data_IF_498871910760
#
_entry.id   IF_498871910760
#
_cell.length_a   1.000
_cell.length_b   1.000
_cell.length_c   1.000
_cell.angle_alpha   90.00
_cell.angle_beta   90.00
_cell.angle_gamma   90.00
#
_symmetry.space_group_name_H-M   'P 1'
#
loop_
_entity.id
_entity.type
_entity.pdbx_description
1 polymer ?
#
# COMPACT_ATOMS: atom_id res chain seq x y z
N UNK A 1 -42.74 37.42 10.28
CA UNK A 1 -42.62 36.16 11.27
C UNK A 1 -40.94 35.39 11.03
N UNK A 2 -40.10 35.81 11.40
CA UNK A 2 -38.51 34.91 11.07
C UNK A 2 -38.00 34.59 12.19
N UNK A 3 -38.27 33.12 11.90
CA UNK A 3 -38.01 31.98 13.12
C UNK A 3 -38.00 30.84 12.22
N UNK A 4 -36.82 30.77 11.80
CA UNK A 4 -36.28 29.47 11.05
C UNK A 4 -34.65 29.39 10.53
N UNK A 5 -34.04 30.07 11.72
CA UNK A 5 -32.87 30.12 11.33
C UNK A 5 -31.56 30.45 12.43
N UNK A 6 -31.69 29.68 13.49
CA UNK A 6 -31.02 30.39 14.89
C UNK A 6 -30.95 28.40 15.44
N UNK A 7 -30.90 27.90 15.20
CA UNK A 7 -30.87 26.57 15.61
C UNK A 7 -29.55 25.29 14.91
N UNK A 8 -29.21 25.50 14.01
CA UNK A 8 -28.62 25.11 12.89
C UNK A 8 -26.74 25.04 13.46
N UNK A 9 -26.50 26.80 13.51
CA UNK A 9 -25.78 27.12 14.01
C UNK A 9 -24.75 26.64 15.39
N UNK A 10 -25.07 26.43 16.39
CA UNK A 10 -24.63 25.82 17.39
C UNK A 10 -24.15 24.31 17.39
N UNK A 11 -25.11 23.47 16.47
CA UNK A 11 -25.02 22.08 16.78
C UNK A 11 -23.30 21.80 15.74
N UNK A 12 -23.65 22.50 14.96
CA UNK A 12 -22.58 22.31 13.65
C UNK A 12 -20.82 22.92 14.18
N UNK A 13 -20.95 23.75 15.50
CA UNK A 13 -20.02 24.27 16.17
C UNK A 13 -19.35 23.04 17.14
N UNK A 14 -20.38 22.45 17.72
CA UNK A 14 -20.28 21.45 18.65
C UNK A 14 -19.26 19.98 17.95
N UNK A 15 -20.25 19.97 17.22
CA UNK A 15 -19.56 18.80 16.33
C UNK A 15 -17.90 18.96 15.81
N UNK A 16 -17.66 20.50 15.39
CA UNK A 16 -16.42 20.40 15.28
C UNK A 16 -15.05 20.93 16.23
N UNK A 17 -15.80 20.62 17.61
CA UNK A 17 -15.23 20.79 18.65
C UNK A 17 -14.46 19.49 19.24
N UNK A 18 -15.31 18.31 19.37
CA UNK A 18 -15.60 17.28 19.52
C UNK A 18 -14.32 16.36 18.25
N UNK A 19 -14.65 17.00 17.14
CA UNK A 19 -13.86 16.19 15.75
C UNK A 19 -12.78 16.97 15.71
N UNK A 20 -11.95 18.01 16.96
CA UNK A 20 -11.03 18.69 16.99
C UNK A 20 -10.24 18.04 18.55
N UNK A 21 -10.79 17.61 18.92
CA UNK A 21 -10.11 16.64 20.26
C UNK A 21 -9.70 15.42 20.23
N UNK A 22 -10.23 14.73 18.94
CA UNK A 22 -9.80 13.59 18.13
C UNK A 22 -8.67 14.46 16.91
N UNK A 23 -8.14 15.31 16.94
CA UNK A 23 -7.17 15.29 15.66
C UNK A 23 -5.60 16.18 16.58
N UNK A 24 -5.37 15.70 17.76
CA UNK A 24 -4.44 15.45 18.44
C UNK A 24 -3.65 14.24 18.70
N UNK A 25 -2.97 13.79 18.01
CA UNK A 25 -2.06 12.67 17.86
C UNK A 25 -0.59 12.89 16.94
N UNK A 26 0.29 13.68 17.09
CA UNK A 26 1.55 13.30 16.12
C UNK A 26 1.33 14.08 14.58
N UNK A 27 1.73 15.29 14.86
CA UNK A 27 2.31 15.95 14.20
C UNK A 27 3.36 15.59 14.68
N UNK A 28 4.86 15.32 14.32
CA UNK A 28 6.15 15.05 14.44
C UNK A 28 6.61 15.36 13.45
N UNK A 29 7.63 16.40 13.39
CA UNK A 29 8.52 16.65 12.46
C UNK A 29 9.97 16.01 12.60
N UNK A 30 10.78 15.42 11.27
CA UNK A 30 12.36 15.15 11.70
C UNK A 30 12.44 13.58 11.89
N UNK A 31 12.71 12.54 11.33
CA UNK A 31 13.83 11.82 10.98
C UNK A 31 13.60 11.29 9.88
N UNK A 32 14.28 10.49 8.76
CA UNK A 32 14.82 9.73 7.90
C UNK A 32 13.69 8.78 8.11
N UNK A 33 12.41 8.35 8.28
CA UNK A 33 11.68 7.27 8.26
C UNK A 33 11.40 6.77 6.94
N UNK A 34 11.82 5.66 7.02
CA UNK A 34 11.58 5.05 5.46
C UNK A 34 9.86 4.67 5.15
N UNK A 35 9.34 6.10 4.53
CA UNK A 35 7.57 6.19 4.40
C UNK A 35 7.16 4.88 4.01
N UNK A 36 6.18 4.25 4.44
CA UNK A 36 5.32 3.92 3.94
C UNK A 36 3.83 3.96 3.13
N UNK A 37 3.48 3.56 2.01
CA UNK A 37 2.86 4.25 1.70
C UNK A 37 1.51 3.90 1.42
N UNK A 38 1.54 2.32 2.32
CA UNK A 38 0.31 2.06 3.00
C UNK A 38 0.91 0.87 3.77
N UNK A 39 0.26 1.12 5.30
CA UNK A 39 0.20 0.90 6.18
C UNK A 39 -0.92 -0.01 6.87
N UNK A 40 -0.59 -1.30 7.46
CA UNK A 40 -1.27 -2.06 8.33
C UNK A 40 -2.60 -2.82 6.97
N UNK A 41 -2.48 -2.71 5.93
CA UNK A 41 -3.67 -3.03 5.17
C UNK A 41 -3.36 -4.92 5.35
N UNK A 42 -4.77 -5.50 4.80
CA UNK A 42 -5.07 -6.46 4.39
C UNK A 42 -5.28 -6.75 3.05
N UNK A 43 -5.99 -6.15 2.52
CA UNK A 43 -6.16 -5.63 1.36
C UNK A 43 -6.27 -4.19 0.64
N UNK A 44 -6.10 -4.11 -0.56
CA UNK A 44 -6.05 -2.82 -1.33
C UNK A 44 -6.16 -2.81 -2.59
N UNK A 45 -6.38 -1.86 -3.12
CA UNK A 45 -6.04 -1.52 -4.86
C UNK A 45 -4.44 -0.01 -4.66
N UNK A 46 -3.60 -0.81 -5.46
CA UNK A 46 -2.46 0.11 -5.64
C UNK A 46 -2.50 0.93 -7.21
N UNK A 47 -2.62 1.86 -7.68
CA UNK A 47 -2.53 2.77 -8.48
C UNK A 47 -1.13 2.68 -9.12
N UNK A 48 -0.77 1.96 -10.02
CA UNK A 48 0.45 2.07 -11.11
C UNK A 48 0.43 3.44 -11.87
N UNK A 49 0.54 4.46 -11.94
CA UNK A 49 0.94 5.69 -13.21
C UNK A 49 2.07 4.90 -14.22
N UNK A 50 3.00 5.48 -13.67
CA UNK A 50 4.33 4.61 -14.61
C UNK A 50 5.66 4.11 -13.87
N UNK A 51 5.25 3.30 -12.88
CA UNK A 51 6.35 3.04 -12.30
C UNK A 51 6.47 1.49 -12.38
N UNK A 52 7.40 1.43 -13.18
CA UNK A 52 8.74 0.31 -13.67
C UNK A 52 8.90 -0.34 -12.60
N UNK A 53 9.43 0.10 -11.12
CA UNK A 53 10.12 -0.92 -10.42
C UNK A 53 8.80 -1.61 -9.54
N UNK A 54 7.58 -1.20 -9.26
CA UNK A 54 6.22 -2.08 -8.65
C UNK A 54 6.68 -1.39 -7.63
N UNK A 55 5.78 -2.64 -6.33
CA UNK A 55 5.81 -2.65 -5.06
C UNK A 55 6.80 -3.58 -4.16
N UNK A 56 7.10 -2.81 -3.05
CA UNK A 56 8.03 -4.08 -2.01
C UNK A 56 6.56 -3.99 -1.18
N UNK A 57 6.51 -5.25 -0.61
CA UNK A 57 5.75 -5.71 0.63
C UNK A 57 6.64 -6.32 1.67
N UNK A 58 5.89 -5.49 2.67
CA UNK A 58 6.72 -5.92 3.87
C UNK A 58 5.68 -6.74 4.82
N UNK A 59 5.77 -7.68 6.08
CA UNK A 59 4.70 -8.26 7.48
C UNK A 59 5.36 -7.82 8.20
N UNK A 60 4.49 -7.98 9.29
CA UNK A 60 5.29 -8.70 10.56
C UNK A 60 5.43 -9.98 10.78
N UNK A 61 5.95 -10.90 10.40
CA UNK A 61 6.79 -12.19 10.40
C UNK A 61 8.25 -11.91 10.54
N UNK A 62 8.75 -12.63 10.99
CA UNK A 62 10.03 -12.97 11.62
C UNK A 62 10.88 -14.20 10.45
N UNK A 63 12.14 -13.40 10.03
CA UNK A 63 12.76 -14.61 8.50
C UNK A 63 13.48 -15.48 9.67
N UNK A 64 12.17 -16.36 9.46
CA UNK A 64 12.96 -17.90 10.08
C UNK A 64 12.98 -18.85 9.52
N UNK A 65 13.59 -20.38 9.78
CA UNK A 65 13.18 -21.36 8.64
C UNK A 65 13.09 -22.59 9.77
N UNK A 66 11.81 -22.72 10.39
CA UNK A 66 12.27 -23.96 11.34
C UNK A 66 12.12 -25.29 11.07
N UNK A 67 11.43 -25.31 9.81
CA UNK A 67 11.38 -26.49 9.04
C UNK A 67 12.81 -26.91 8.71
N UNK A 68 13.95 -26.06 8.60
CA UNK A 68 15.06 -26.23 8.05
C UNK A 68 15.12 -26.93 6.44
N UNK A 69 14.39 -26.45 5.84
CA UNK A 69 14.01 -26.70 4.25
C UNK A 69 15.04 -25.88 3.23
N UNK A 70 15.71 -24.54 3.60
CA UNK A 70 16.26 -23.35 3.19
C UNK A 70 15.55 -22.68 2.35
N UNK A 71 14.18 -22.47 2.95
CA UNK A 71 13.32 -21.28 2.54
C UNK A 71 12.92 -20.42 3.87
N UNK A 72 12.59 -19.23 3.78
CA UNK A 72 11.71 -18.65 5.01
C UNK A 72 10.17 -19.23 5.24
N UNK A 73 10.17 -19.28 6.48
CA UNK A 73 8.41 -19.92 6.87
C UNK A 73 7.84 -18.72 6.19
N UNK A 74 7.63 -17.47 6.41
CA UNK A 74 6.88 -16.23 5.63
C UNK A 74 6.41 -16.55 4.49
N UNK A 75 7.71 -17.23 3.67
CA UNK A 75 6.89 -17.50 2.52
C UNK A 75 6.70 -18.76 1.85
N UNK A 76 6.19 -19.90 2.96
CA UNK A 76 5.47 -20.83 3.09
C UNK A 76 4.23 -20.83 3.42
N UNK A 77 4.28 -19.71 4.92
CA UNK A 77 2.75 -19.60 5.79
C UNK A 77 2.15 -18.35 5.17
N UNK A 78 2.30 -17.46 4.85
CA UNK A 78 1.86 -16.25 4.07
C UNK A 78 1.33 -16.25 2.71
N UNK A 79 -0.07 -16.39 2.51
CA UNK A 79 -0.35 -16.14 1.21
C UNK A 79 -1.11 -14.52 0.69
N UNK A 80 -0.59 -14.11 -0.70
CA UNK A 80 -0.43 -12.76 -0.62
C UNK A 80 -0.68 -13.09 -2.21
N UNK A 81 -2.11 -12.37 -2.66
CA UNK A 81 -2.17 -12.18 -4.12
C UNK A 81 -2.48 -11.36 -4.71
N UNK A 82 -2.10 -10.94 -5.76
CA UNK A 82 -2.10 -9.33 -6.55
C UNK A 82 -2.58 -9.64 -8.08
N UNK A 83 -3.42 -8.93 -8.41
CA UNK A 83 -3.44 -8.68 -9.91
C UNK A 83 -4.03 -7.70 -10.27
N UNK A 84 -3.25 -7.41 -11.92
CA UNK A 84 -3.31 -6.22 -12.31
C UNK A 84 -4.33 -5.66 -13.95
N UNK A 85 -4.94 -4.77 -13.81
CA UNK A 85 -5.95 -4.36 -14.71
C UNK A 85 -5.23 -3.33 -16.07
N UNK A 86 -3.74 -3.37 -16.26
CA UNK A 86 -3.09 -2.87 -17.27
C UNK A 86 -2.41 -3.18 -18.19
N UNK A 87 -1.66 -3.02 -18.63
CA UNK A 87 -0.33 -3.51 -19.08
C UNK A 87 0.99 -3.99 -18.68
N UNK A 88 1.99 -4.78 -19.39
CA UNK A 88 2.97 -5.29 -18.75
C UNK A 88 3.95 -5.59 -19.35
N UNK A 89 5.40 -5.44 -19.03
CA UNK A 89 6.44 -6.36 -19.57
C UNK A 89 6.66 -7.49 -19.43
N UNK A 90 7.00 -8.08 -19.74
CA UNK A 90 7.51 -9.76 -19.77
C UNK A 90 8.77 -9.77 -19.85
N UNK A 91 9.00 -9.79 -19.17
CA UNK A 91 11.20 -10.52 -18.45
C UNK A 91 11.60 -9.09 -18.03
N UNK A 92 10.89 -8.63 -17.38
CA UNK A 92 11.28 -6.82 -16.91
C UNK A 92 12.69 -6.90 -16.49
N UNK A 93 13.77 -5.93 -17.55
CA UNK A 93 14.88 -5.72 -16.96
C UNK A 93 15.77 -6.79 -17.88
N UNK A 94 15.13 -7.66 -18.83
CA UNK A 94 15.88 -8.46 -19.96
C UNK A 94 15.96 -7.76 -21.04
N UNK A 95 16.83 -8.14 -22.26
CA UNK A 95 16.93 -7.45 -23.51
C UNK A 95 16.07 -7.98 -24.20
N UNK A 96 15.41 -8.92 -23.94
CA UNK A 96 13.99 -9.10 -24.36
C UNK A 96 12.67 -9.10 -24.10
N UNK A 97 13.12 -7.98 -23.56
CA UNK A 97 11.49 -6.95 -22.80
C UNK A 97 10.49 -6.81 -23.84
N UNK A 98 9.24 -6.97 -23.68
CA UNK A 98 8.02 -7.31 -24.60
C UNK A 98 6.81 -6.49 -23.69
N UNK A 99 6.27 -5.85 -24.45
CA UNK A 99 4.87 -4.91 -24.05
C UNK A 99 3.92 -6.54 -24.19
N UNK A 100 2.91 -6.48 -23.04
CA UNK A 100 1.93 -7.64 -23.39
C UNK A 100 0.44 -6.78 -23.23
N UNK A 101 -0.60 -7.28 -24.03
CA UNK A 101 -1.44 -7.05 -23.58
C UNK A 101 -2.19 -7.32 -22.24
N UNK A 102 -3.08 -6.51 -21.24
CA UNK A 102 -4.00 -6.69 -20.20
C UNK A 102 -4.64 -7.94 -19.84
N UNK A 103 -3.72 -8.78 -18.62
CA UNK A 103 -4.78 -9.67 -18.33
C UNK A 103 -4.54 -9.93 -16.67
N UNK A 104 -6.11 -9.57 -16.54
CA UNK A 104 -6.56 -9.36 -15.18
C UNK A 104 -6.58 -10.79 -14.35
N UNK A 105 -6.19 -11.86 -14.82
CA UNK A 105 -5.98 -13.18 -14.54
C UNK A 105 -4.71 -13.26 -13.93
N UNK A 106 -3.61 -12.70 -14.55
CA UNK A 106 -2.41 -12.91 -13.97
C UNK A 106 -1.93 -12.26 -12.56
N UNK A 107 -1.08 -13.19 -11.81
CA UNK A 107 -0.59 -12.93 -10.80
C UNK A 107 0.39 -12.37 -10.61
N UNK A 108 0.60 -11.07 -9.67
CA UNK A 108 1.47 -10.31 -9.76
C UNK A 108 2.21 -9.75 -8.69
N UNK A 109 2.13 -10.65 -8.02
CA UNK A 109 3.15 -10.76 -6.78
C UNK A 109 4.33 -11.93 -7.04
N UNK A 110 5.09 -11.32 -6.53
CA UNK A 110 6.30 -12.36 -6.44
C UNK A 110 6.87 -12.29 -5.24
N UNK A 111 7.05 -13.48 -4.62
CA UNK A 111 7.78 -13.76 -3.19
C UNK A 111 9.22 -13.69 -3.46
N UNK A 112 10.05 -12.80 -2.65
CA UNK A 112 11.05 -12.64 -2.12
C UNK A 112 11.39 -11.94 -1.06
N UNK A 113 12.07 -12.72 -0.69
CA UNK A 113 12.89 -11.74 0.99
C UNK A 113 14.03 -11.10 0.63
N UNK A 114 14.15 -10.75 -0.23
CA UNK A 114 16.02 -9.73 -0.55
C UNK A 114 15.65 -8.49 -1.93
N UNK A 115 16.40 -7.40 -1.56
CA UNK A 115 16.15 -6.83 -2.87
C UNK A 115 16.13 -6.95 -3.79
N UNK A 116 16.83 -7.90 -4.05
CA UNK A 116 17.69 -8.77 -5.28
C UNK A 116 16.77 -9.21 -6.32
N UNK A 117 15.09 -9.37 -5.48
CA UNK A 117 14.21 -10.63 -6.25
C UNK A 117 14.62 -11.53 -6.56
N UNK A 118 15.31 -12.19 -5.64
CA UNK A 118 16.06 -13.59 -5.29
C UNK A 118 15.06 -14.76 -4.86
N UNK A 119 14.60 -14.08 -4.32
CA UNK A 119 12.92 -15.67 -3.74
C UNK A 119 13.43 -15.59 -2.37
N UNK A 120 12.72 -16.78 -1.76
CA UNK A 120 12.86 -17.40 -0.18
C UNK A 120 13.41 -17.93 -0.10
N UNK A 121 15.08 -18.09 -0.18
CA UNK A 121 15.95 -18.44 0.32
C UNK A 121 16.82 -18.21 1.39
N UNK A 122 17.08 -18.97 1.91
CA UNK A 122 17.43 -18.47 3.72
C UNK A 122 18.67 -18.05 3.43
N UNK A 123 19.55 -18.97 2.63
CA UNK A 123 20.72 -18.23 2.21
C UNK A 123 21.03 -16.98 1.85
N UNK A 124 20.07 -16.05 1.81
CA UNK A 124 20.05 -14.55 1.44
C UNK A 124 19.16 -14.50 2.75
N UNK A 125 20.01 -12.98 3.09
CA UNK A 125 19.52 -12.22 4.05
C UNK A 125 17.91 -11.50 3.57
N UNK A 126 17.20 -11.83 4.84
CA UNK A 126 15.95 -11.24 4.85
C UNK A 126 15.64 -9.70 5.04
N UNK A 127 15.44 -8.81 4.40
CA UNK A 127 15.52 -7.83 4.35
C UNK A 127 14.02 -7.02 5.15
N UNK A 128 15.25 -6.45 6.65
CA UNK A 128 14.28 -5.65 7.22
C UNK A 128 13.86 -4.15 7.24
N UNK A 129 12.58 -3.78 7.81
CA UNK A 129 12.37 -2.73 7.90
C UNK A 129 11.25 -1.89 8.82
N UNK A 130 11.81 -0.82 9.44
CA UNK A 130 11.25 -0.13 10.39
C UNK A 130 10.28 0.50 10.83
N UNK A 131 9.19 0.02 11.50
CA UNK A 131 7.76 1.15 11.05
C UNK A 131 6.86 1.03 12.84
N UNK A 132 7.52 1.89 13.09
CA UNK A 132 7.42 2.29 14.74
C UNK A 132 8.30 1.66 15.73
N UNK A 133 8.12 1.26 16.13
CA UNK A 133 8.60 -0.20 17.15
C UNK A 133 8.50 -1.77 16.64
N UNK A 134 8.16 -1.79 15.30
CA UNK A 134 8.04 -2.86 14.79
C UNK A 134 8.97 -3.34 13.79
N UNK A 135 9.61 -4.53 13.94
CA UNK A 135 10.87 -5.00 12.79
C UNK A 135 9.66 -5.52 11.62
N UNK A 136 9.61 -5.41 10.59
CA UNK A 136 8.78 -5.99 9.25
C UNK A 136 9.89 -6.16 8.28
N UNK A 137 9.44 -7.83 8.23
CA UNK A 137 10.49 -8.52 7.44
C UNK A 137 9.66 -8.23 5.44
N UNK A 138 10.78 -8.28 4.78
CA UNK A 138 10.19 -8.57 3.42
C UNK A 138 9.64 -9.55 2.77
N UNK A 139 8.66 -9.38 2.03
CA UNK A 139 8.20 -10.65 1.42
C UNK A 139 7.57 -10.96 0.06
N UNK A 140 7.64 -9.86 -0.83
CA UNK A 140 7.81 -9.92 -1.70
C UNK A 140 7.32 -8.71 -2.18
N UNK A 141 6.98 -8.71 -3.74
CA UNK A 141 7.22 -7.49 -4.79
C UNK A 141 5.87 -7.45 -5.54
N UNK A 142 5.50 -6.49 -6.06
CA UNK A 142 4.08 -6.37 -6.40
C UNK A 142 4.53 -5.38 -7.70
N UNK A 143 3.55 -6.29 -8.78
CA UNK A 143 3.56 -5.19 -10.60
C UNK A 143 4.66 -4.39 -10.57
N UNK A 144 6.14 -5.57 -10.55
CA UNK A 144 7.32 -5.30 -11.28
C UNK A 144 6.85 -5.77 -12.35
N UNK A 145 7.65 -4.03 -13.34
CA UNK A 145 6.96 -4.01 -15.11
C UNK A 145 5.62 -4.09 -15.47
N UNK A 146 4.85 -3.83 -14.08
CA UNK A 146 3.73 -3.09 -14.46
C UNK A 146 3.20 -1.84 -15.37
N UNK A 147 2.72 -1.36 -16.45
CA UNK A 147 2.69 -0.43 -16.86
C UNK A 147 1.50 0.20 -16.09
N UNK A 148 0.81 1.68 -16.57
CA UNK A 148 -0.38 2.39 -15.97
C UNK A 148 -1.49 1.52 -15.73
N UNK A 149 -1.97 1.46 -14.65
CA UNK A 149 -3.54 0.13 -13.98
C UNK A 149 -3.76 0.58 -12.86
N UNK A 150 -4.58 -0.16 -12.58
CA UNK A 150 -4.99 -0.65 -10.88
C UNK A 150 -4.41 -2.04 -10.62
N UNK A 151 -3.81 -2.26 -9.45
CA UNK A 151 -3.25 -3.37 -9.05
C UNK A 151 -4.51 -4.19 -7.84
N UNK A 152 -4.84 -4.70 -7.81
CA UNK A 152 -5.50 -5.25 -6.70
C UNK A 152 -4.61 -6.36 -5.70
N UNK A 153 -4.24 -5.87 -4.65
CA UNK A 153 -3.50 -7.09 -3.61
C UNK A 153 -4.47 -7.63 -2.58
N UNK A 154 -4.20 -8.74 -2.01
CA UNK A 154 -5.20 -9.16 -1.13
C UNK A 154 -3.86 -10.34 -0.19
N UNK A 155 -4.39 -10.00 1.02
CA UNK A 155 -3.46 -11.75 1.79
C UNK A 155 -4.74 -12.06 2.62
N UNK A 156 -4.00 -13.40 2.58
CA UNK A 156 -5.10 -14.59 3.30
C UNK A 156 -4.76 -14.40 4.65
N UNK A 157 -5.71 -14.77 5.24
CA UNK A 157 -5.82 -14.76 6.81
C UNK A 157 -6.00 -13.81 7.88
N UNK A 158 -5.59 -12.55 6.77
CA UNK A 158 -5.88 -10.77 7.30
C UNK A 158 -4.50 -10.87 8.02
N UNK A 159 -3.58 -11.24 7.22
CA UNK A 159 -1.97 -11.13 7.57
C UNK A 159 -2.06 -9.47 7.52
N UNK A 160 -1.55 -8.84 8.13
CA UNK A 160 -1.17 -7.00 7.83
C UNK A 160 -0.12 -7.06 6.80
N UNK A 161 -0.05 -5.77 5.80
CA UNK A 161 1.30 -5.62 4.81
C UNK A 161 1.33 -3.97 4.82
N UNK A 162 2.64 -3.47 4.81
CA UNK A 162 3.20 -2.64 4.82
C UNK A 162 3.94 -2.57 3.60
N UNK A 163 3.47 -1.83 2.70
CA UNK A 163 4.15 -1.58 1.31
C UNK A 163 4.57 -0.11 1.16
N UNK A 164 5.95 -0.34 0.57
CA UNK A 164 6.73 0.37 -0.04
C UNK A 164 6.90 0.74 -1.85
N UNK A 165 7.09 1.98 -2.50
CA UNK A 165 7.03 2.24 -3.94
C UNK A 165 8.26 2.27 -4.00
N UNK A 166 8.83 1.55 -5.58
CA UNK A 166 10.21 1.34 -5.39
C UNK A 166 10.88 2.46 -6.90
N UNK A 167 10.36 3.67 -6.80
CA UNK A 167 10.62 4.52 -7.79
C UNK A 167 10.08 6.02 -6.80
N UNK A 168 10.74 6.78 -6.43
CA UNK A 168 10.30 8.28 -6.59
C UNK A 168 9.43 8.73 -5.51
N UNK A 169 9.49 9.08 -4.14
CA UNK A 169 8.78 9.44 -3.66
C UNK A 169 8.79 11.13 -4.30
N UNK A 170 7.90 11.50 -5.23
CA UNK A 170 7.58 12.88 -5.37
C UNK A 170 6.54 13.07 -5.92
N UNK A 171 4.99 13.43 -5.54
CA UNK A 171 3.86 14.27 -5.57
C UNK A 171 2.75 14.22 -7.18
N UNK A 172 2.35 12.67 -6.92
CA UNK A 172 1.14 12.30 -7.34
C UNK A 172 0.80 10.97 -6.98
N UNK A 173 -0.25 11.27 -5.91
CA UNK A 173 -1.88 10.89 -5.45
C UNK A 173 -1.82 9.19 -5.46
N UNK A 174 -1.12 8.13 -5.01
CA UNK A 174 -1.30 6.89 -4.76
C UNK A 174 -2.64 6.79 -3.75
N UNK A 175 -3.75 7.33 -4.61
CA UNK A 175 -5.39 7.03 -4.18
C UNK A 175 -5.56 5.45 -4.05
N UNK A 176 -5.86 5.37 -2.89
CA UNK A 176 -6.92 3.82 -2.73
C UNK A 176 -8.43 4.00 -3.33
N UNK A 177 -8.65 3.19 -4.15
CA UNK A 177 -10.13 2.75 -3.86
C UNK A 177 -10.58 1.30 -3.29
N UNK A 178 -11.15 0.78 -2.16
CA UNK A 178 -11.05 -0.05 -1.83
C UNK A 178 -10.20 -0.41 -0.77
N UNK A 179 -10.52 -1.21 0.76
CA UNK A 179 -10.27 -1.41 1.17
C UNK A 179 -10.31 -0.74 2.70
N UNK A 180 -10.51 -1.37 3.94
CA UNK A 180 -10.79 -0.18 5.16
C UNK A 180 -8.92 0.47 5.33
N UNK A 181 -8.60 1.15 4.50
CA UNK A 181 -7.64 2.01 4.73
C UNK A 181 -8.66 3.57 5.02
N UNK A 182 -8.65 3.79 6.59
CA UNK A 182 -9.30 4.90 7.00
C UNK A 182 -8.28 5.85 7.31
N UNK A 183 -7.54 6.14 6.34
CA UNK A 183 -6.64 7.41 5.86
C UNK A 183 -7.07 8.05 4.30
N UNK A 184 -8.35 8.48 4.33
CA UNK A 184 -8.80 9.51 3.38
C UNK A 184 -9.43 10.75 3.62
N UNK A 185 -8.11 12.00 3.81
CA UNK A 185 -8.78 13.31 3.94
C UNK A 185 -10.32 13.47 3.27
N UNK A 186 -11.04 13.94 4.14
CA UNK A 186 -12.71 14.28 3.57
C UNK A 186 -13.09 15.67 3.14
N UNK A 187 -12.06 16.16 2.24
CA UNK A 187 -12.01 17.36 1.75
C UNK A 187 -12.58 16.88 0.28
N UNK A 188 -12.58 15.68 -0.67
CA UNK A 188 -12.83 15.75 -1.65
C UNK A 188 -14.60 15.89 -1.91
N UNK A 189 -15.53 15.80 -1.06
CA UNK A 189 -16.99 16.12 -1.19
C UNK A 189 -17.34 17.66 -0.63
N UNK A 190 -16.25 18.27 -0.69
CA UNK A 190 -16.74 19.64 -0.46
C UNK A 190 -16.69 20.84 -1.58
N UNK A 191 -16.14 20.21 -2.66
CA UNK A 191 -15.54 21.34 -3.74
C UNK A 191 -16.60 21.29 -5.03
N UNK A 192 -17.71 19.94 -5.28
CA UNK A 192 -18.24 20.38 -6.28
C UNK A 192 -20.09 20.27 -6.26
N UNK A 193 -20.21 21.52 -5.01
CA UNK A 193 -21.41 21.68 -4.11
C UNK A 193 -21.93 22.92 -4.54
N UNK A 194 -20.76 24.09 -4.85
CA UNK A 194 -20.67 25.53 -4.95
C UNK A 194 -20.37 26.24 -6.19
N UNK A 195 -20.84 25.57 -7.08
CA UNK A 195 -21.31 25.91 -8.71
C UNK A 195 -22.60 25.70 -9.42
N UNK A 196 -23.37 25.92 -8.66
CA UNK A 196 -24.62 25.65 -9.10
C UNK A 196 -26.03 25.68 -7.98
N UNK A 197 -26.27 27.28 -7.87
CA UNK A 197 -27.61 27.56 -6.71
C UNK A 197 -27.94 28.68 -6.48
#
# INVERSE_FOLDING_TARGET
MHIKGKIIGPIGILILIIGAITAISSFSAVSEIDDFQYVEITNGTLIVDDLEGGFTVYVDYPPVDFNNNQIHDLCENIVITATHDGKWISDYGSEYSEIQNPNPQREVFTYSVDYDNRGCSTIYGAEAAWYEDRELTQIGKVCVGCMKGNTTIVAEDNVSMWIKTNGIADDLWAGVIGGFAMSCCGICFGIFGLAGG
#
